data_IF_664544911423
#
_entry.id   IF_664544911423
#
_cell.length_a   1.000
_cell.length_b   1.000
_cell.length_c   1.000
_cell.angle_alpha   90.00
_cell.angle_beta   90.00
_cell.angle_gamma   90.00
#
_symmetry.space_group_name_H-M   'P 1'
#
loop_
_entity.id
_entity.type
_entity.pdbx_description
1 polymer ?
#
# COMPACT_ATOMS: atom_id res chain seq x y z
N UNK A 1 3.53 -2.10 24.59
CA UNK A 1 3.79 -2.39 23.43
C UNK A 1 5.15 -2.41 23.27
N UNK A 2 5.72 -3.92 22.84
CA UNK A 2 7.38 -3.84 22.86
C UNK A 2 7.90 -2.91 21.22
N UNK A 3 8.59 -1.69 21.54
CA UNK A 3 9.16 -0.94 20.98
C UNK A 3 9.87 -1.39 20.02
N UNK A 4 10.14 -1.10 18.66
CA UNK A 4 11.10 -1.74 17.82
C UNK A 4 12.48 -0.96 18.22
N UNK A 5 13.66 -1.72 17.68
CA UNK A 5 15.10 -0.65 17.84
C UNK A 5 15.21 -1.03 18.93
N UNK A 6 14.81 -1.73 20.53
CA UNK A 6 15.97 -1.31 21.65
C UNK A 6 17.05 -2.56 21.31
N UNK A 7 17.95 -1.71 21.34
CA UNK A 7 19.44 -1.90 21.29
C UNK A 7 19.50 -3.11 22.18
N UNK A 8 20.22 -4.04 22.39
CA UNK A 8 20.42 -5.45 23.27
C UNK A 8 21.06 -4.47 24.63
N UNK A 9 20.29 -4.86 25.30
CA UNK A 9 20.84 -3.62 26.60
C UNK A 9 21.77 -3.80 27.28
N UNK A 10 22.97 -3.26 27.41
CA UNK A 10 24.26 -3.45 27.76
C UNK A 10 24.19 -4.07 28.99
N UNK A 11 24.78 -5.22 29.51
CA UNK A 11 25.26 -5.63 30.59
C UNK A 11 25.58 -4.82 31.91
N UNK A 12 26.55 -3.78 30.74
CA UNK A 12 27.36 -2.50 31.81
C UNK A 12 26.00 -1.34 32.76
N UNK A 13 26.54 -1.59 33.78
CA UNK A 13 25.89 -0.47 34.78
C UNK A 13 26.03 0.94 34.37
N UNK A 14 24.70 1.65 33.85
CA UNK A 14 24.55 3.01 33.67
C UNK A 14 25.83 3.80 34.55
N UNK A 15 26.59 4.75 34.12
CA UNK A 15 27.64 5.70 35.25
C UNK A 15 26.55 7.05 35.50
N UNK A 16 26.83 7.25 36.92
CA UNK A 16 26.23 8.11 38.05
C UNK A 16 25.98 9.43 36.98
N UNK A 17 26.64 9.93 36.34
CA UNK A 17 26.90 10.92 34.86
C UNK A 17 25.49 10.74 34.12
N UNK A 18 25.40 9.26 33.47
CA UNK A 18 24.44 9.17 32.12
C UNK A 18 23.61 9.18 32.86
N UNK A 19 22.90 8.58 33.95
CA UNK A 19 21.90 9.15 34.96
C UNK A 19 21.24 10.32 35.09
N UNK A 20 22.20 10.94 35.19
CA UNK A 20 22.03 12.58 35.91
C UNK A 20 21.40 13.20 34.64
N UNK A 21 22.10 13.36 34.02
CA UNK A 21 21.82 13.50 32.24
C UNK A 21 20.77 13.25 31.20
N UNK A 22 20.43 12.05 31.82
CA UNK A 22 19.06 11.69 31.61
C UNK A 22 17.77 12.25 32.62
N UNK A 23 17.93 12.26 33.16
CA UNK A 23 16.63 12.78 34.38
C UNK A 23 16.92 14.38 34.11
N UNK A 24 17.71 15.33 33.71
CA UNK A 24 17.70 16.51 32.98
C UNK A 24 17.02 16.34 32.07
N UNK A 25 16.80 15.16 30.63
CA UNK A 25 16.47 15.70 29.48
C UNK A 25 14.68 15.09 29.84
N UNK A 26 15.00 14.39 31.08
CA UNK A 26 13.48 14.05 31.51
C UNK A 26 12.40 15.21 32.11
N UNK A 27 13.03 15.77 32.96
CA UNK A 27 12.49 17.39 33.24
C UNK A 27 12.23 17.93 32.20
N UNK A 28 12.88 18.20 31.49
CA UNK A 28 13.04 19.12 30.35
C UNK A 28 11.55 18.96 29.24
N UNK A 29 11.92 17.73 28.95
CA UNK A 29 10.84 17.15 28.35
C UNK A 29 8.97 16.96 28.72
N UNK A 30 8.98 16.81 30.35
CA UNK A 30 7.96 16.81 31.08
C UNK A 30 7.21 18.68 31.14
N UNK A 31 8.69 19.44 31.19
CA UNK A 31 8.22 20.62 31.21
C UNK A 31 7.16 21.05 30.11
N UNK A 32 7.92 20.82 29.25
CA UNK A 32 7.53 21.07 27.64
C UNK A 32 6.09 20.21 27.53
N UNK A 33 6.01 18.98 27.99
CA UNK A 33 4.55 18.27 27.52
C UNK A 33 3.65 18.61 28.86
N UNK A 34 3.79 19.67 29.50
CA UNK A 34 2.80 20.64 30.62
C UNK A 34 2.65 21.74 29.75
N UNK A 35 3.45 22.20 29.37
CA UNK A 35 3.19 23.84 28.76
C UNK A 35 2.27 23.09 27.71
N UNK A 36 2.44 22.10 26.71
CA UNK A 36 1.42 22.05 25.47
C UNK A 36 0.24 21.67 25.54
N UNK A 37 0.73 21.00 26.90
CA UNK A 37 -1.21 20.40 27.51
C UNK A 37 -2.15 21.66 27.99
N UNK A 38 -1.08 22.90 28.75
CA UNK A 38 -1.85 23.96 29.12
C UNK A 38 -2.45 24.88 28.08
N UNK A 39 -1.88 25.05 26.88
CA UNK A 39 -2.37 25.50 26.04
C UNK A 39 -3.18 24.77 25.04
N UNK A 40 -2.63 23.61 25.29
CA UNK A 40 -4.31 22.47 24.61
C UNK A 40 -5.57 23.10 25.26
N UNK A 41 -5.63 22.99 27.03
CA UNK A 41 -6.47 23.46 27.94
C UNK A 41 -7.45 24.56 27.62
N UNK A 42 -6.16 25.45 27.54
CA UNK A 42 -6.64 26.93 27.09
C UNK A 42 -7.57 27.19 25.53
N UNK A 43 -7.16 26.71 25.11
CA UNK A 43 -7.73 26.56 23.62
C UNK A 43 -6.50 27.50 22.74
N UNK A 44 -5.64 27.87 23.25
CA UNK A 44 -4.61 28.95 22.40
C UNK A 44 -4.17 28.04 20.89
N UNK A 45 -4.33 28.48 19.93
CA UNK A 45 -4.01 28.51 18.99
C UNK A 45 -3.26 29.60 18.35
N UNK A 46 -2.06 29.26 18.29
CA UNK A 46 -1.18 30.37 18.01
C UNK A 46 -0.02 29.97 17.18
N UNK A 47 0.69 30.33 16.43
CA UNK A 47 1.83 29.86 15.76
C UNK A 47 3.09 29.64 16.65
N UNK A 48 3.01 29.81 18.00
CA UNK A 48 3.86 30.04 18.92
C UNK A 48 3.37 28.12 19.63
N UNK A 49 2.42 28.11 19.55
CA UNK A 49 1.52 26.56 20.08
C UNK A 49 2.14 25.85 18.44
N UNK A 50 2.17 25.96 17.51
CA UNK A 50 2.32 24.95 16.59
C UNK A 50 4.23 25.05 16.50
N UNK A 51 5.19 25.66 17.01
CA UNK A 51 6.27 25.69 17.54
C UNK A 51 6.56 25.00 18.42
N UNK A 52 5.81 25.15 19.70
CA UNK A 52 5.89 24.52 20.84
C UNK A 52 5.47 22.38 20.24
N UNK A 53 4.31 22.51 19.64
CA UNK A 53 3.98 21.22 19.52
C UNK A 53 5.37 20.64 18.59
N UNK A 54 5.41 21.25 17.56
CA UNK A 54 6.79 21.12 16.39
C UNK A 54 7.77 20.50 17.36
N UNK A 55 8.53 20.80 18.33
CA UNK A 55 9.57 21.10 19.35
C UNK A 55 8.78 19.45 20.11
N UNK A 56 8.06 18.80 20.39
CA UNK A 56 7.68 17.90 21.67
C UNK A 56 7.57 16.98 20.51
N UNK A 57 6.69 17.05 19.09
CA UNK A 57 6.80 15.51 18.33
C UNK A 57 8.40 15.27 17.40
N UNK A 58 8.85 16.49 17.53
CA UNK A 58 10.00 15.66 17.36
C UNK A 58 10.69 14.82 18.26
N UNK A 59 10.32 14.97 19.52
CA UNK A 59 11.45 13.96 20.60
C UNK A 59 10.54 13.16 20.53
N UNK A 60 9.02 13.32 20.46
CA UNK A 60 7.78 11.49 20.46
C UNK A 60 7.03 11.76 20.00
N UNK A 61 7.24 11.48 18.21
CA UNK A 61 5.91 11.62 17.63
C UNK A 61 4.68 10.65 17.79
N UNK A 62 4.85 9.57 18.58
CA UNK A 62 3.88 8.61 19.09
C UNK A 62 2.92 9.15 19.80
N UNK A 63 3.21 10.75 20.56
CA UNK A 63 2.43 11.36 21.22
C UNK A 63 0.90 11.58 20.79
N UNK A 64 0.22 10.97 20.16
CA UNK A 64 -0.95 11.19 19.53
C UNK A 64 -1.99 12.36 19.56
N UNK A 65 -2.12 12.69 20.78
CA UNK A 65 -3.23 13.92 21.51
C UNK A 65 -2.36 15.12 21.04
N UNK A 66 -1.23 15.10 20.64
CA UNK A 66 -0.71 16.29 20.51
C UNK A 66 -0.58 16.74 18.91
N UNK A 67 -0.71 15.48 17.97
CA UNK A 67 -1.38 15.64 16.69
C UNK A 67 -2.70 16.32 16.27
N UNK A 68 -3.58 15.56 17.73
CA UNK A 68 -4.98 15.97 17.62
C UNK A 68 -4.56 17.18 18.00
N UNK A 69 -4.17 18.17 18.46
CA UNK A 69 -4.34 19.33 18.86
C UNK A 69 -3.43 20.71 17.97
N UNK A 70 -2.42 20.07 17.35
CA UNK A 70 -1.47 20.46 16.14
C UNK A 70 -2.89 20.75 15.19
N UNK A 71 -3.87 19.56 14.70
CA UNK A 71 -4.57 19.81 13.62
C UNK A 71 -5.72 21.33 13.91
N UNK A 72 -6.10 21.23 15.54
CA UNK A 72 -6.95 22.14 15.62
C UNK A 72 -6.08 23.74 15.39
N UNK A 73 -4.91 23.69 15.98
CA UNK A 73 -3.86 24.90 15.22
C UNK A 73 -3.90 25.69 13.60
N UNK A 74 -4.03 24.14 13.06
CA UNK A 74 -3.50 24.45 12.24
C UNK A 74 -4.96 24.57 11.25
N UNK A 75 -6.04 24.57 11.30
CA UNK A 75 -7.88 24.62 11.37
C UNK A 75 -7.51 26.30 11.48
N UNK A 76 -7.54 26.33 12.53
CA UNK A 76 -7.30 27.88 13.04
C UNK A 76 -6.71 28.68 12.62
N UNK A 77 -5.78 28.42 12.43
CA UNK A 77 -4.92 29.25 11.90
C UNK A 77 -5.44 29.43 10.24
N UNK A 78 -5.51 28.37 9.42
CA UNK A 78 -5.96 28.84 8.18
C UNK A 78 -7.36 29.69 8.09
N UNK A 79 -8.29 29.48 8.97
CA UNK A 79 -9.52 30.22 9.34
C UNK A 79 -9.26 31.88 9.08
N UNK A 80 -8.43 31.74 10.41
CA UNK A 80 -8.01 33.51 10.22
C UNK A 80 -6.59 34.11 9.23
N UNK A 81 -6.24 33.55 8.01
CA UNK A 81 -6.06 33.55 6.97
C UNK A 81 -7.32 34.32 5.78
N UNK A 82 -8.30 34.08 6.26
CA UNK A 82 -9.80 34.90 5.54
C UNK A 82 -9.65 36.40 5.90
N UNK A 83 -9.73 37.43 4.97
CA UNK A 83 -9.56 38.94 5.38
C UNK A 83 -10.86 39.23 6.22
N UNK A 84 -10.84 39.51 7.47
CA UNK A 84 -12.06 40.04 8.23
C UNK A 84 -12.57 41.16 7.19
N UNK A 85 -13.66 41.44 7.00
CA UNK A 85 -14.02 42.30 6.41
C UNK A 85 -14.14 43.87 7.11
N UNK A 86 -12.99 44.35 6.38
CA UNK A 86 -12.83 45.83 7.06
C UNK A 86 -13.08 47.06 5.92
N UNK A 87 -14.54 47.09 6.59
CA UNK A 87 -14.89 47.78 5.06
C UNK A 87 -16.08 47.78 4.85
N UNK A 88 -17.87 47.87 4.61
CA UNK A 88 -18.47 47.55 3.26
C UNK A 88 -18.62 46.21 2.98
N UNK A 89 -19.48 45.09 3.51
CA UNK A 89 -19.75 44.05 3.50
C UNK A 89 -20.39 43.50 1.88
N UNK A 90 -20.41 44.70 0.99
CA UNK A 90 -21.05 44.56 -0.31
C UNK A 90 -19.49 44.64 -1.10
N UNK A 91 -18.62 44.71 -0.99
CA UNK A 91 -17.42 45.14 -2.37
C UNK A 91 -16.93 43.30 -2.27
N UNK A 92 -17.15 42.80 -3.78
CA UNK A 92 -16.82 41.60 -4.14
C UNK A 92 -15.16 41.80 -3.60
N UNK A 93 -14.61 40.79 -2.95
CA UNK A 93 -13.36 39.93 -2.59
C UNK A 93 -12.10 40.33 -4.02
N UNK A 94 -11.32 41.05 -4.00
CA UNK A 94 -10.44 41.50 -5.58
C UNK A 94 -9.83 40.11 -5.62
N UNK A 95 -9.30 39.78 -7.18
CA UNK A 95 -8.44 38.45 -7.65
C UNK A 95 -6.98 38.59 -6.86
N UNK A 96 -6.87 39.69 -6.89
CA UNK A 96 -5.53 40.17 -6.08
C UNK A 96 -5.51 39.83 -4.63
N UNK A 97 -6.51 39.56 -3.97
CA UNK A 97 -7.04 38.89 -2.40
C UNK A 97 -7.15 37.63 -2.38
N UNK A 98 -7.63 36.98 -3.10
CA UNK A 98 -7.69 35.90 -3.02
C UNK A 98 -6.69 35.02 -3.31
N UNK A 99 -5.78 35.46 -4.85
CA UNK A 99 -4.53 35.13 -4.99
C UNK A 99 -3.84 34.76 -3.51
N UNK A 100 -3.19 36.39 -2.72
CA UNK A 100 -2.96 36.36 -1.81
C UNK A 100 -3.37 35.69 -0.55
N UNK A 101 -4.78 35.41 -0.57
CA UNK A 101 -4.92 34.69 0.50
C UNK A 101 -4.97 32.93 0.36
N UNK A 102 -4.65 32.51 -0.78
CA UNK A 102 -4.36 31.13 -1.25
C UNK A 102 -3.24 30.96 -1.21
N UNK A 103 -2.01 31.89 -1.74
CA UNK A 103 -0.31 31.78 -1.26
C UNK A 103 0.00 31.70 -0.24
N UNK A 104 -0.83 32.60 1.80
CA UNK A 104 -1.13 32.45 2.33
C UNK A 104 -1.10 31.11 2.85
N UNK A 105 -2.46 30.32 2.38
CA UNK A 105 -2.81 28.75 2.79
C UNK A 105 -1.79 28.02 1.96
N UNK A 106 -1.47 28.00 1.26
CA UNK A 106 -0.45 27.03 0.62
C UNK A 106 0.77 26.85 1.43
N UNK A 107 1.29 28.28 1.92
CA UNK A 107 2.84 28.42 2.25
C UNK A 107 2.12 27.88 3.67
N UNK A 108 1.22 27.81 4.08
CA UNK A 108 0.97 27.29 5.65
C UNK A 108 1.03 25.41 5.86
N UNK A 109 0.02 25.23 4.68
CA UNK A 109 0.16 23.76 4.50
C UNK A 109 1.24 22.96 3.77
N UNK A 110 2.62 23.77 3.25
CA UNK A 110 3.73 23.43 2.58
C UNK A 110 4.61 23.62 3.94
N UNK A 111 4.59 24.51 4.61
CA UNK A 111 5.40 24.38 5.99
C UNK A 111 5.08 23.18 6.48
N UNK A 112 4.03 22.34 7.09
CA UNK A 112 3.41 21.71 7.72
C UNK A 112 4.21 19.98 7.23
N UNK A 113 4.13 20.32 5.63
CA UNK A 113 4.56 18.92 4.87
C UNK A 113 5.95 18.88 5.07
N UNK A 114 6.96 19.86 4.98
CA UNK A 114 8.30 20.13 4.93
C UNK A 114 8.74 20.13 6.61
N UNK A 115 7.76 20.37 7.84
CA UNK A 115 8.13 19.41 9.07
C UNK A 115 8.38 18.34 9.23
N UNK A 116 7.21 17.90 8.16
CA UNK A 116 7.09 16.63 8.78
C UNK A 116 8.40 15.23 8.13
N UNK A 117 9.14 15.72 7.14
CA UNK A 117 10.14 15.30 6.32
C UNK A 117 10.99 14.67 7.15
N UNK A 118 11.79 15.09 8.23
CA UNK A 118 13.00 14.79 9.44
C UNK A 118 12.28 13.73 10.24
N UNK A 119 10.71 13.77 10.64
CA UNK A 119 10.23 12.62 11.22
C UNK A 119 9.97 11.39 10.52
N UNK A 120 9.57 11.58 9.34
CA UNK A 120 9.49 10.62 8.58
C UNK A 120 10.45 9.57 8.11
N UNK A 121 11.99 10.55 8.33
CA UNK A 121 12.88 9.68 8.05
C UNK A 121 13.71 9.15 8.96
N UNK A 122 13.18 10.09 10.20
CA UNK A 122 13.62 9.12 11.60
C UNK A 122 12.76 7.76 12.06
N UNK A 123 11.19 8.42 11.49
CA UNK A 123 10.15 7.44 11.95
C UNK A 123 9.50 6.99 11.45
N UNK A 124 9.79 6.22 10.52
CA UNK A 124 9.07 6.17 8.88
C UNK A 124 8.13 4.94 9.13
N UNK A 125 7.57 4.24 10.45
CA UNK A 125 6.87 3.61 10.59
C UNK A 125 5.33 4.23 11.91
N UNK A 126 5.87 4.98 12.04
CA UNK A 126 5.22 6.31 12.77
C UNK A 126 3.75 6.72 12.57
N UNK A 127 2.69 5.51 12.80
CA UNK A 127 1.33 5.80 12.18
C UNK A 127 0.91 7.45 11.87
N UNK A 128 1.30 8.22 13.64
CA UNK A 128 1.02 9.23 13.75
C UNK A 128 1.09 10.18 12.41
N UNK A 129 2.70 10.31 12.13
CA UNK A 129 3.29 11.19 11.11
C UNK A 129 2.50 10.88 9.79
N UNK A 130 2.20 10.18 9.22
CA UNK A 130 1.42 9.16 7.78
C UNK A 130 -0.29 9.80 7.95
N UNK A 131 -0.55 9.68 9.33
CA UNK A 131 -2.33 9.94 9.36
C UNK A 131 -2.02 11.31 9.21
N UNK A 132 -1.25 12.50 10.25
CA UNK A 132 -1.55 13.81 9.81
C UNK A 132 -1.01 14.16 8.49
N UNK A 133 0.08 13.70 7.79
CA UNK A 133 0.41 14.00 6.61
C UNK A 133 -0.91 14.22 5.88
N UNK A 134 -1.71 12.99 5.99
CA UNK A 134 -2.97 12.86 4.96
C UNK A 134 -3.89 13.83 5.35
N UNK A 135 -3.98 14.29 6.80
CA UNK A 135 -4.75 15.11 7.35
C UNK A 135 -4.62 16.79 6.35
N UNK A 136 -2.84 16.69 6.03
CA UNK A 136 -2.58 18.01 5.70
C UNK A 136 -3.21 17.92 4.05
N UNK A 137 -3.05 17.09 2.96
CA UNK A 137 -3.39 17.12 2.08
C UNK A 137 -4.42 17.05 1.79
N UNK A 138 -5.55 16.32 2.70
CA UNK A 138 -6.96 16.43 2.81
C UNK A 138 -7.35 17.90 2.96
N UNK A 139 -6.70 18.48 4.34
CA UNK A 139 -6.70 19.83 4.00
C UNK A 139 -6.73 21.01 2.77
N UNK A 140 -5.56 20.35 1.74
CA UNK A 140 -5.26 21.73 1.00
C UNK A 140 -6.18 21.12 0.03
N UNK A 141 -6.46 19.93 -0.14
CA UNK A 141 -8.31 19.94 -1.66
C UNK A 141 -9.32 20.55 -1.03
N UNK A 142 -9.11 21.14 0.59
CA UNK A 142 -10.61 21.58 0.79
C UNK A 142 -10.29 22.88 0.79
N UNK A 143 -8.95 23.61 1.00
CA UNK A 143 -8.57 25.17 1.40
C UNK A 143 -7.75 25.94 0.30
N UNK A 144 -7.59 24.95 -0.78
CA UNK A 144 -6.84 25.78 -2.05
C UNK A 144 -7.95 25.29 -2.88
N UNK A 145 -7.48 26.01 -4.50
CA UNK A 145 -8.10 25.55 -5.67
C UNK A 145 -7.70 24.58 -5.85
N UNK A 146 -8.49 23.56 -6.89
CA UNK A 146 -8.29 22.09 -7.06
C UNK A 146 -6.60 21.98 -7.77
N UNK A 147 -6.36 23.08 -9.16
CA UNK A 147 -5.79 23.06 -9.43
C UNK A 147 -3.94 23.18 -8.41
N UNK A 148 -4.26 23.83 -7.60
CA UNK A 148 -3.03 24.32 -6.52
C UNK A 148 -2.31 22.64 -5.39
N UNK A 149 -4.22 22.20 -5.55
CA UNK A 149 -4.61 20.92 -4.27
C UNK A 149 -3.77 20.08 -5.33
N UNK A 150 -4.12 19.56 -6.62
CA UNK A 150 -3.58 19.00 -7.54
C UNK A 150 -1.95 18.59 -7.11
N UNK A 151 -0.99 20.08 -7.24
CA UNK A 151 -0.23 19.94 -7.54
C UNK A 151 1.11 19.64 -6.50
N UNK A 152 0.03 19.81 -4.88
CA UNK A 152 0.20 19.39 -3.84
C UNK A 152 0.43 17.73 -3.52
N UNK A 153 -0.65 17.24 -3.79
CA UNK A 153 -0.71 15.70 -4.41
C UNK A 153 0.67 15.00 -5.45
N UNK A 154 0.64 15.79 -6.07
CA UNK A 154 1.38 15.09 -7.22
C UNK A 154 2.60 15.05 -6.96
N UNK A 155 3.31 16.57 -5.96
CA UNK A 155 4.30 16.47 -5.32
C UNK A 155 4.97 15.52 -4.44
N UNK A 156 3.77 14.56 -4.01
CA UNK A 156 4.02 13.96 -2.60
C UNK A 156 3.87 12.16 -3.29
N UNK A 157 4.16 11.85 -4.40
CA UNK A 157 4.42 11.09 -5.12
C UNK A 157 6.14 10.71 -5.19
N UNK A 158 6.74 11.87 -5.31
CA UNK A 158 8.25 12.03 -5.44
C UNK A 158 8.81 11.46 -3.86
N UNK A 159 7.92 11.79 -2.95
CA UNK A 159 8.45 11.37 -1.68
C UNK A 159 7.79 10.10 -1.22
N UNK A 160 7.22 9.34 -1.68
CA UNK A 160 6.74 8.32 -1.45
C UNK A 160 7.56 6.67 -2.16
N UNK A 161 8.17 7.11 -3.29
CA UNK A 161 8.67 6.76 -4.41
C UNK A 161 10.53 6.45 -3.50
N UNK A 162 10.83 8.16 -3.16
CA UNK A 162 11.81 8.00 -2.51
C UNK A 162 12.09 6.83 -0.83
N UNK A 163 10.79 7.08 -0.20
CA UNK A 163 10.60 5.99 0.74
C UNK A 163 10.51 4.80 0.87
N UNK A 164 9.86 3.86 -0.39
CA UNK A 164 9.64 3.10 -0.88
C UNK A 164 10.80 2.54 -1.50
N UNK A 165 12.18 3.72 -1.89
CA UNK A 165 13.39 2.85 -2.53
C UNK A 165 14.25 2.97 -1.32
N UNK A 166 13.40 2.96 -0.25
CA UNK A 166 14.36 3.24 1.24
C UNK A 166 13.88 1.71 1.79
N UNK A 167 12.73 1.70 1.65
CA UNK A 167 12.07 0.02 2.84
C UNK A 167 10.69 -0.04 1.72
N UNK A 168 11.15 -0.93 0.88
CA UNK A 168 10.41 -1.38 -0.24
C UNK A 168 9.20 -2.71 0.41
N UNK A 169 9.47 -2.78 1.47
CA UNK A 169 8.21 -3.60 2.03
C UNK A 169 7.92 -2.54 3.35
N UNK A 170 7.74 -1.25 3.11
CA UNK A 170 7.18 -0.27 4.85
C UNK A 170 5.72 -0.43 4.26
N UNK A 171 4.97 -0.91 4.82
CA UNK A 171 3.45 -0.88 4.12
C UNK A 171 2.76 0.69 4.39
N UNK A 172 3.18 1.22 5.56
CA UNK A 172 2.76 2.50 5.56
C UNK A 172 2.73 3.38 4.21
N UNK A 173 4.38 3.10 3.67
CA UNK A 173 4.72 3.61 2.02
C UNK A 173 3.35 3.47 1.45
N UNK A 174 3.07 2.26 1.33
CA UNK A 174 2.58 1.30 0.03
C UNK A 174 0.90 2.22 0.18
N UNK A 175 0.36 1.84 1.61
CA UNK A 175 -0.73 2.27 1.68
C UNK A 175 -1.02 4.28 1.30
N UNK A 176 -0.17 4.51 1.78
CA UNK A 176 0.12 6.21 1.38
C UNK A 176 0.28 6.27 0.00
N UNK A 177 0.36 5.65 -0.76
CA UNK A 177 0.63 5.41 -2.45
C UNK A 177 -0.31 5.53 -3.09
N UNK A 178 -0.73 4.23 -2.43
CA UNK A 178 -2.52 3.99 -3.04
C UNK A 178 -3.65 5.26 -2.45
N UNK A 179 -3.84 5.64 -1.37
CA UNK A 179 -4.55 7.04 -1.43
C UNK A 179 -3.99 8.01 -1.92
N UNK A 180 -2.73 8.13 -2.48
CA UNK A 180 -2.25 9.66 -3.00
C UNK A 180 -2.94 9.60 -4.73
N UNK A 181 -2.65 8.08 -4.93
CA UNK A 181 -3.34 7.33 -6.59
C UNK A 181 -4.77 7.98 -6.27
N UNK A 182 -5.29 7.68 -5.78
CA UNK A 182 -6.83 7.66 -5.21
C UNK A 182 -7.63 8.92 -5.55
N UNK A 183 -6.76 9.56 -4.54
CA UNK A 183 -6.90 11.48 -4.75
C UNK A 183 -6.78 12.18 -5.61
N UNK A 184 -5.63 11.89 -6.15
CA UNK A 184 -4.98 12.13 -7.81
C UNK A 184 -6.12 12.48 -8.74
N UNK A 185 -6.61 11.13 -8.53
CA UNK A 185 -7.51 11.16 -9.94
C UNK A 185 -8.95 11.24 -9.39
N UNK A 186 -9.37 10.96 -8.39
CA UNK A 186 -10.54 11.84 -7.93
C UNK A 186 -10.98 13.62 -8.33
N UNK A 187 -9.09 14.31 -8.26
CA UNK A 187 -9.22 15.63 -8.35
C UNK A 187 -8.77 15.64 -9.82
N UNK A 188 -8.43 15.40 -10.38
CA UNK A 188 -8.17 15.45 -11.37
C UNK A 188 -10.12 15.27 -12.65
N UNK A 189 -10.39 13.76 -12.39
CA UNK A 189 -11.91 13.96 -12.43
C UNK A 189 -12.78 15.09 -11.99
N UNK A 190 -12.53 15.77 -11.33
CA UNK A 190 -13.37 17.08 -10.49
C UNK A 190 -12.91 18.43 -11.30
N UNK A 191 -11.92 18.77 -11.33
CA UNK A 191 -11.23 19.30 -12.44
C UNK A 191 -11.78 19.66 -13.94
N UNK A 192 -11.98 18.23 -14.45
CA UNK A 192 -12.22 17.87 -15.62
C UNK A 192 -13.96 18.38 -16.10
N UNK A 193 -14.70 17.63 -15.02
CA UNK A 193 -16.04 18.17 -14.91
C UNK A 193 -16.30 19.56 -14.81
N UNK A 194 -15.68 20.41 -13.97
CA UNK A 194 -15.76 21.58 -14.10
C UNK A 194 -15.55 22.52 -14.89
N UNK A 195 -14.37 21.86 -16.07
CA UNK A 195 -14.03 22.56 -16.97
C UNK A 195 -14.96 22.31 -18.24
N UNK A 196 -15.57 20.73 -18.43
CA UNK A 196 -16.74 20.62 -19.26
C UNK A 196 -17.37 21.08 -19.26
N UNK A 197 -18.20 21.59 -18.30
CA UNK A 197 -19.35 22.59 -17.72
C UNK A 197 -19.04 23.71 -17.97
N UNK A 198 -17.83 24.67 -17.91
CA UNK A 198 -17.82 25.72 -18.72
C UNK A 198 -17.34 25.87 -20.32
N UNK A 199 -17.10 24.65 -20.60
CA UNK A 199 -16.90 24.78 -22.44
C UNK A 199 -17.65 24.43 -23.04
N UNK A 200 -18.80 24.23 -22.60
CA UNK A 200 -20.08 23.70 -22.95
C UNK A 200 -20.21 25.24 -24.25
N UNK A 201 -19.81 25.95 -24.30
CA UNK A 201 -19.86 26.75 -25.25
C UNK A 201 -18.97 27.06 -26.27
N UNK A 202 -17.89 26.59 -26.26
CA UNK A 202 -16.68 26.65 -27.28
C UNK A 202 -15.96 25.15 -27.40
N UNK A 203 -15.75 24.43 -28.50
CA UNK A 203 -15.57 23.42 -29.43
C UNK A 203 -13.79 23.09 -29.33
N UNK A 204 -13.79 21.79 -28.80
CA UNK A 204 -12.35 21.07 -29.13
C UNK A 204 -10.38 21.45 -28.88
N UNK A 205 -10.29 21.01 -28.59
CA UNK A 205 -8.59 20.52 -28.45
C UNK A 205 -7.75 20.73 -27.54
N UNK A 206 -7.70 20.23 -26.22
CA UNK A 206 -6.42 19.67 -25.70
C UNK A 206 -6.69 18.58 -25.40
N UNK A 207 -5.30 17.86 -25.27
CA UNK A 207 -5.45 16.26 -24.86
C UNK A 207 -5.31 16.13 -23.21
N UNK A 208 -6.40 15.45 -23.05
CA UNK A 208 -7.26 15.18 -22.51
C UNK A 208 -5.91 13.99 -21.18
N UNK A 209 -5.44 14.68 -20.33
CA UNK A 209 -4.44 13.97 -19.32
C UNK A 209 -4.96 12.47 -18.81
N UNK A 210 -4.78 11.74 -19.34
CA UNK A 210 -4.89 10.30 -18.37
C UNK A 210 -5.44 10.05 -17.40
N UNK A 211 -6.74 10.24 -17.40
CA UNK A 211 -7.48 10.27 -15.81
C UNK A 211 -7.12 8.89 -14.85
N UNK A 212 -6.93 7.83 -15.34
CA UNK A 212 -6.31 6.66 -14.61
C UNK A 212 -5.03 6.97 -14.62
N UNK A 213 -4.53 6.13 -13.52
CA UNK A 213 -2.95 5.99 -13.09
C UNK A 213 -2.78 4.16 -12.79
N UNK A 214 -3.95 3.45 -13.23
CA UNK A 214 -3.72 2.37 -13.28
C UNK A 214 -2.70 1.67 -14.04
N UNK A 215 -2.37 1.87 -15.16
CA UNK A 215 -1.03 1.32 -16.18
C UNK A 215 0.02 1.66 -14.99
N UNK A 216 0.23 3.23 -14.49
CA UNK A 216 1.39 3.57 -14.26
C UNK A 216 1.59 3.00 -12.83
N UNK A 217 0.66 2.76 -12.12
CA UNK A 217 0.61 2.02 -10.84
C UNK A 217 1.14 0.38 -11.09
N UNK A 218 0.38 -0.42 -11.96
CA UNK A 218 0.86 -1.55 -12.79
C UNK A 218 2.20 -1.69 -12.83
N UNK A 219 2.93 -0.95 -13.81
CA UNK A 219 4.26 -0.86 -13.82
C UNK A 219 5.02 -0.31 -12.89
N UNK A 220 5.15 0.70 -12.03
CA UNK A 220 5.52 0.79 -10.28
C UNK A 220 5.65 -0.54 -9.98
N UNK A 221 4.51 -1.22 -9.81
CA UNK A 221 5.09 -2.73 -9.43
C UNK A 221 5.67 -3.60 -10.13
N UNK A 222 6.22 -3.91 -11.33
CA UNK A 222 6.74 -4.64 -11.83
C UNK A 222 8.54 -3.74 -11.55
N UNK A 223 8.59 -2.54 -11.66
CA UNK A 223 9.82 -1.80 -10.91
C UNK A 223 9.94 -2.11 -9.81
N UNK A 224 9.67 -2.98 -9.26
CA UNK A 224 9.48 -2.94 -7.47
C UNK A 224 10.06 -4.06 -6.96
N UNK A 225 9.38 -4.91 -7.95
CA UNK A 225 9.25 -6.56 -7.81
C UNK A 225 10.51 -6.93 -8.93
N UNK A 226 10.79 -6.50 -9.85
CA UNK A 226 11.90 -6.49 -10.48
C UNK A 226 13.43 -6.09 -10.39
N UNK A 227 13.47 -4.91 -9.24
CA UNK A 227 14.62 -4.59 -7.93
C UNK A 227 15.15 -5.64 -6.73
N UNK A 228 13.97 -6.94 -6.84
CA UNK A 228 13.53 -7.14 -5.33
C UNK A 228 12.45 -8.38 -5.83
N UNK A 229 12.85 -9.94 -5.75
CA UNK A 229 11.36 -10.51 -6.35
C UNK A 229 11.22 -10.84 -4.77
N UNK A 230 11.58 -10.64 -3.73
CA UNK A 230 11.29 -10.66 -2.41
C UNK A 230 10.30 -9.77 -1.71
N UNK A 231 10.11 -8.49 -2.62
CA UNK A 231 9.50 -7.88 -2.29
C UNK A 231 7.19 -7.88 -2.67
N UNK A 232 7.22 -8.72 -1.13
CA UNK A 232 5.88 -9.28 -0.62
C UNK A 232 5.06 -8.10 -1.81
N UNK A 233 5.14 -6.91 -0.92
CA UNK A 233 4.86 -5.47 -0.82
C UNK A 233 3.76 -5.27 -2.86
N UNK A 234 5.07 -4.94 -3.22
CA UNK A 234 4.83 -5.18 -4.86
C UNK A 234 4.16 -6.20 -5.42
N UNK A 235 4.14 -7.46 -5.18
CA UNK A 235 3.14 -8.79 -5.93
C UNK A 235 1.79 -8.80 -4.90
N UNK A 236 1.47 -7.99 -3.73
CA UNK A 236 0.04 -7.70 -2.97
C UNK A 236 -0.27 -6.55 -3.80
N UNK A 237 0.71 -5.88 -4.30
CA UNK A 237 -0.81 -4.41 -4.72
C UNK A 237 -0.44 -4.62 -6.47
N UNK A 238 0.53 -5.70 -7.44
CA UNK A 238 -0.12 -5.99 -8.45
C UNK A 238 -1.51 -6.83 -8.49
N UNK A 239 -1.42 -7.81 -7.38
CA UNK A 239 -2.87 -8.82 -7.61
C UNK A 239 -4.05 -7.96 -7.69
N UNK A 240 -3.84 -6.61 -6.39
CA UNK A 240 -5.00 -5.55 -6.14
C UNK A 240 -5.32 -4.84 -7.84
N UNK A 241 -4.28 -4.93 -8.42
CA UNK A 241 -3.92 -3.85 -9.85
C UNK A 241 -5.15 -4.35 -11.02
N UNK A 242 -4.51 -5.73 -11.19
CA UNK A 242 -4.48 -6.77 -12.53
C UNK A 242 -6.43 -6.74 -12.73
N UNK A 243 -7.04 -6.65 -11.58
CA UNK A 243 -8.86 -6.59 -12.35
C UNK A 243 -9.11 -5.14 -12.54
N UNK A 244 -8.46 -4.12 -12.11
CA UNK A 244 -8.88 -2.88 -12.63
C UNK A 244 -8.08 -2.88 -14.07
N UNK A 245 -7.05 -3.04 -14.23
CA UNK A 245 -6.27 -2.68 -15.45
C UNK A 245 -7.27 -3.19 -16.49
N UNK A 246 -7.47 -4.97 -16.47
CA UNK A 246 -8.40 -5.05 -17.33
C UNK A 246 -9.13 -5.01 -17.85
N UNK A 247 -10.08 -4.43 -16.49
CA UNK A 247 -11.33 -3.76 -16.97
C UNK A 247 -11.58 -2.44 -17.52
N UNK A 248 -9.98 -1.40 -16.84
CA UNK A 248 -9.89 -0.21 -17.58
C UNK A 248 -9.68 -0.15 -18.97
N UNK A 249 -8.72 -1.57 -19.63
CA UNK A 249 -8.54 -1.76 -20.67
C UNK A 249 -9.73 -2.15 -21.92
N UNK A 250 -10.49 -2.41 -21.36
CA UNK A 250 -11.71 -3.40 -21.79
C UNK A 250 -11.48 -4.44 -22.35
N UNK A 251 -10.75 -5.08 -21.92
CA UNK A 251 -9.61 -6.12 -22.44
C UNK A 251 -10.69 -7.46 -22.63
N UNK A 252 -10.79 -8.20 -23.77
CA UNK A 252 -11.36 -9.22 -24.23
C UNK A 252 -11.14 -10.89 -23.43
N UNK A 253 -11.81 -11.78 -23.57
CA UNK A 253 -11.68 -12.63 -22.69
C UNK A 253 -10.34 -13.43 -23.48
N UNK A 254 -9.71 -13.09 -24.56
CA UNK A 254 -8.20 -13.94 -25.42
C UNK A 254 -6.92 -12.76 -25.06
N UNK A 255 -7.51 -11.77 -24.39
CA UNK A 255 -6.50 -10.74 -24.32
C UNK A 255 -6.09 -11.43 -22.66
N UNK A 256 -7.46 -11.61 -22.10
CA UNK A 256 -6.79 -11.93 -20.37
C UNK A 256 -6.38 -13.14 -20.25
N UNK A 257 -6.71 -13.80 -21.06
CA UNK A 257 -6.15 -15.42 -21.29
C UNK A 257 -4.24 -15.11 -21.49
N UNK A 258 -3.74 -14.07 -22.45
CA UNK A 258 -2.72 -13.41 -22.71
C UNK A 258 -2.13 -12.93 -22.16
N UNK A 259 -2.59 -12.06 -21.02
CA UNK A 259 -2.14 -11.91 -19.49
C UNK A 259 -1.79 -12.59 -18.48
N UNK A 260 -2.83 -13.61 -18.82
CA UNK A 260 -2.09 -14.88 -17.52
C UNK A 260 -1.06 -15.58 -17.84
N UNK A 261 -0.97 -15.95 -18.89
CA UNK A 261 -0.01 -16.78 -19.75
C UNK A 261 1.28 -16.33 -19.37
N UNK A 262 1.37 -14.91 -19.96
CA UNK A 262 2.06 -13.88 -19.24
C UNK A 262 2.78 -13.80 -17.28
N UNK A 263 2.15 -13.48 -16.81
CA UNK A 263 2.12 -13.82 -15.34
C UNK A 263 2.60 -14.80 -14.49
N UNK A 264 1.98 -16.47 -15.40
CA UNK A 264 2.51 -17.40 -15.57
C UNK A 264 3.74 -17.61 -15.34
N UNK A 265 3.95 -17.24 -16.63
CA UNK A 265 5.67 -17.44 -17.11
C UNK A 265 6.48 -16.81 -16.15
N UNK A 266 6.02 -15.53 -16.16
CA UNK A 266 6.76 -14.48 -14.86
C UNK A 266 7.19 -15.28 -13.77
N UNK A 267 5.99 -16.50 -13.48
CA UNK A 267 6.04 -17.07 -11.73
C UNK A 267 6.87 -17.83 -12.26
N UNK A 268 6.28 -19.03 -13.20
CA UNK A 268 8.07 -20.10 -13.07
C UNK A 268 8.88 -19.29 -13.37
N UNK A 269 9.17 -18.67 -13.83
CA UNK A 269 10.50 -17.47 -14.25
C UNK A 269 11.29 -17.37 -12.64
N UNK A 270 10.43 -16.58 -11.47
CA UNK A 270 10.41 -15.90 -9.96
C UNK A 270 10.52 -17.08 -9.32
N UNK A 271 9.72 -19.00 -9.34
CA UNK A 271 9.86 -19.61 -8.49
C UNK A 271 11.58 -20.33 -9.06
N UNK A 272 11.72 -20.65 -10.30
CA UNK A 272 12.82 -21.06 -10.84
C UNK A 272 14.13 -20.56 -10.48
N UNK A 273 13.84 -19.09 -10.01
CA UNK A 273 14.73 -18.19 -9.31
C UNK A 273 15.56 -18.17 -7.65
N UNK A 274 13.91 -18.34 -7.28
CA UNK A 274 14.14 -18.88 -5.71
C UNK A 274 12.55 -19.32 -5.32
N UNK A 275 13.04 -20.33 -5.13
CA UNK A 275 11.89 -21.68 -4.35
C UNK A 275 11.31 -21.60 -3.26
N UNK A 276 12.26 -20.90 -2.37
CA UNK A 276 12.41 -20.63 -1.13
C UNK A 276 11.64 -19.01 -0.64
N UNK A 277 11.34 -18.81 -1.78
CA UNK A 277 10.82 -17.41 -1.50
C UNK A 277 9.19 -17.73 -1.42
N UNK A 278 8.75 -17.47 0.07
CA UNK A 278 7.23 -16.83 0.07
C UNK A 278 6.76 -16.34 -0.11
N UNK A 279 7.24 -14.69 -1.28
CA UNK A 279 6.79 -13.88 -1.35
C UNK A 279 6.02 -14.12 -3.12
N UNK A 280 6.98 -15.00 -3.36
CA UNK A 280 6.55 -15.23 -5.03
C UNK A 280 5.68 -16.47 -5.11
N UNK A 281 5.49 -17.40 -3.85
CA UNK A 281 4.65 -18.37 -4.09
C UNK A 281 3.58 -18.10 -3.40
N UNK A 282 3.14 -16.86 -2.68
CA UNK A 282 1.68 -16.63 -2.38
C UNK A 282 1.01 -15.80 -3.63
N UNK A 283 2.14 -15.04 -4.70
CA UNK A 283 1.33 -14.68 -5.94
C UNK A 283 0.60 -15.52 -6.89
N UNK A 284 1.91 -16.69 -7.04
CA UNK A 284 1.42 -17.51 -7.94
C UNK A 284 0.25 -18.16 -7.39
N UNK A 285 0.02 -18.85 -6.17
CA UNK A 285 -1.12 -19.09 -5.30
C UNK A 285 -2.05 -18.65 -5.78
N UNK A 286 -2.42 -17.26 -5.46
CA UNK A 286 -2.91 -16.19 -5.74
C UNK A 286 -3.92 -16.14 -7.11
N UNK A 287 -2.65 -16.46 -8.55
CA UNK A 287 -3.22 -16.23 -9.89
C UNK A 287 -3.84 -17.54 -10.19
N UNK A 288 -3.34 -18.88 -9.21
CA UNK A 288 -4.03 -20.42 -9.69
C UNK A 288 -5.13 -20.22 -8.75
N UNK A 289 -5.24 -19.77 -8.24
CA UNK A 289 -6.35 -19.81 -7.51
C UNK A 289 -7.48 -18.37 -8.32
N UNK A 290 -7.44 -17.91 -8.16
CA UNK A 290 -8.03 -16.54 -8.89
C UNK A 290 -8.40 -16.91 -10.78
N UNK A 291 -7.88 -17.50 -11.15
CA UNK A 291 -8.13 -18.31 -12.82
C UNK A 291 -8.44 -19.39 -12.70
N UNK A 292 -7.94 -20.44 -11.49
CA UNK A 292 -8.37 -22.04 -11.82
C UNK A 292 -9.36 -22.64 -10.48
N UNK A 293 -9.62 -21.80 -9.74
CA UNK A 293 -10.94 -22.01 -8.60
C UNK A 293 -11.76 -22.48 -9.61
N UNK A 294 -13.11 -23.35 -8.57
CA UNK A 294 -13.87 -24.00 -9.06
C UNK A 294 -15.04 -22.71 -9.57
N UNK A 295 -15.81 -22.72 -10.59
CA UNK A 295 -16.28 -21.42 -10.86
C UNK A 295 -17.76 -21.19 -9.85
N UNK A 296 -18.01 -20.61 -9.13
CA UNK A 296 -19.12 -20.33 -8.38
C UNK A 296 -20.81 -19.75 -9.09
N UNK A 297 -21.82 -19.72 -8.95
CA UNK A 297 -23.00 -19.75 -9.56
C UNK A 297 -23.21 -18.05 -9.31
N UNK A 298 -23.12 -17.70 -7.72
CA UNK A 298 -22.50 -16.52 -7.35
C UNK A 298 -21.84 -15.32 -8.15
N UNK A 299 -20.53 -15.92 -8.88
CA UNK A 299 -19.50 -14.97 -9.24
C UNK A 299 -20.16 -14.32 -10.53
N UNK A 300 -19.93 -12.90 -10.41
CA UNK A 300 -20.61 -12.36 -12.23
C UNK A 300 -19.35 -11.85 -12.51
N UNK A 301 -18.24 -11.59 -12.03
CA UNK A 301 -17.54 -11.25 -13.22
C UNK A 301 -15.72 -11.96 -12.69
N UNK A 302 -15.40 -12.87 -13.25
CA UNK A 302 -14.32 -13.43 -12.72
C UNK A 302 -13.52 -12.64 -14.23
N UNK A 303 -11.96 -12.65 -13.03
CA UNK A 303 -11.16 -11.78 -13.69
C UNK A 303 -10.31 -12.52 -14.75
N UNK A 304 -10.22 -13.97 -14.90
CA UNK A 304 -9.42 -14.70 -15.75
C UNK A 304 -10.64 -15.64 -15.73
N UNK A 305 -11.26 -15.58 -17.50
CA UNK A 305 -12.45 -17.06 -17.13
C UNK A 305 -11.86 -17.91 -18.40
N UNK A 306 -11.74 -18.80 -17.69
CA UNK A 306 -10.93 -20.06 -18.39
C UNK A 306 -12.12 -21.13 -18.30
N UNK A 307 -11.94 -21.90 -19.44
CA UNK A 307 -12.90 -23.36 -19.30
C UNK A 307 -12.51 -24.58 -18.59
N UNK A 308 -13.06 -25.34 -17.93
CA UNK A 308 -12.31 -26.58 -17.31
C UNK A 308 -11.23 -27.22 -18.15
N UNK A 309 -11.53 -27.47 -19.69
CA UNK A 309 -10.05 -27.74 -20.57
C UNK A 309 -9.31 -26.87 -20.02
N UNK A 310 -9.40 -25.46 -20.05
CA UNK A 310 -8.41 -24.51 -20.23
C UNK A 310 -7.55 -24.70 -18.58
N UNK A 311 -8.44 -24.69 -17.86
CA UNK A 311 -8.30 -24.70 -16.15
C UNK A 311 -6.85 -26.51 -16.03
N UNK A 312 -7.28 -27.25 -16.47
CA UNK A 312 -6.75 -28.72 -16.15
C UNK A 312 -5.49 -28.50 -17.03
N UNK A 313 -5.28 -27.70 -18.61
CA UNK A 313 -4.02 -27.58 -18.99
C UNK A 313 -3.30 -26.45 -18.59
N UNK A 314 -3.63 -25.84 -17.68
CA UNK A 314 -2.87 -24.62 -16.50
C UNK A 314 -2.63 -25.24 -15.83
N UNK A 315 -3.01 -25.97 -14.92
CA UNK A 315 -2.51 -26.87 -13.73
C UNK A 315 -1.66 -28.33 -14.09
N UNK A 316 -1.92 -28.39 -15.27
CA UNK A 316 -0.98 -29.56 -15.75
C UNK A 316 0.62 -29.35 -15.95
N UNK A 317 0.32 -28.14 -16.71
CA UNK A 317 1.46 -27.84 -17.31
C UNK A 317 2.49 -26.94 -15.97
N UNK A 318 1.73 -26.15 -14.77
CA UNK A 318 2.50 -26.01 -13.59
C UNK A 318 2.78 -27.30 -12.72
N UNK A 319 2.55 -28.15 -12.78
CA UNK A 319 2.82 -28.74 -12.16
C UNK A 319 4.34 -30.02 -12.66
N UNK A 320 4.07 -29.90 -14.33
CA UNK A 320 4.92 -30.44 -14.55
C UNK A 320 6.42 -29.68 -14.22
N UNK A 321 6.50 -28.41 -14.72
CA UNK A 321 7.43 -27.81 -14.31
C UNK A 321 8.26 -28.01 -12.79
N UNK A 322 6.84 -27.73 -11.86
CA UNK A 322 7.63 -27.62 -10.58
C UNK A 322 7.87 -28.79 -10.08
N UNK A 323 7.34 -30.37 -11.19
CA UNK A 323 7.93 -31.77 -10.47
C UNK A 323 9.46 -31.56 -11.42
N UNK A 324 9.96 -31.12 -12.19
CA UNK A 324 11.34 -30.67 -12.58
C UNK A 324 12.04 -29.86 -11.62
N UNK A 325 11.78 -28.67 -10.77
CA UNK A 325 12.23 -28.28 -10.21
C UNK A 325 12.18 -29.11 -8.91
N UNK A 326 11.41 -29.95 -8.65
CA UNK A 326 11.55 -30.80 -7.12
C UNK A 326 12.61 -31.64 -7.29
N UNK A 327 13.05 -32.24 -8.65
CA UNK A 327 14.10 -33.02 -8.81
C UNK A 327 15.39 -32.47 -8.37
N UNK A 328 15.79 -31.19 -8.63
CA UNK A 328 16.99 -30.61 -8.31
C UNK A 328 17.14 -29.76 -6.83
N UNK A 329 15.50 -29.74 -6.12
CA UNK A 329 15.46 -28.52 -5.04
C UNK A 329 14.28 -29.74 -4.18
N UNK A 330 14.61 -30.63 -3.53
CA UNK A 330 13.95 -31.94 -3.16
C UNK A 330 13.34 -31.74 -1.98
N UNK A 331 13.96 -31.28 -1.16
CA UNK A 331 13.43 -30.79 0.15
C UNK A 331 13.28 -29.16 0.18
N UNK A 332 12.41 -28.59 -0.74
CA UNK A 332 12.18 -27.39 -0.84
C UNK A 332 10.51 -27.38 -0.61
N UNK A 333 10.18 -27.04 0.78
CA UNK A 333 8.73 -27.57 1.87
C UNK A 333 7.83 -26.33 0.96
N UNK A 334 7.97 -25.49 0.29
CA UNK A 334 7.47 -24.10 -0.02
C UNK A 334 6.70 -24.62 -1.80
N UNK A 335 7.58 -25.45 -2.59
CA UNK A 335 7.52 -26.02 -3.82
C UNK A 335 6.20 -27.18 -3.31
N UNK A 336 6.80 -28.43 -2.31
CA UNK A 336 5.70 -29.50 -1.86
C UNK A 336 4.38 -29.21 -1.80
N UNK A 337 4.60 -27.89 -0.66
CA UNK A 337 3.40 -27.05 -0.14
C UNK A 337 2.51 -26.51 -1.56
N UNK A 338 3.06 -25.94 -2.13
CA UNK A 338 2.38 -25.75 -3.53
C UNK A 338 1.56 -26.29 -4.70
N UNK A 339 2.91 -27.60 -4.98
CA UNK A 339 1.96 -28.68 -5.73
C UNK A 339 0.81 -29.42 -5.12
N UNK A 340 1.00 -29.23 -4.16
CA UNK A 340 -0.08 -30.31 -3.19
C UNK A 340 -1.45 -29.07 -3.42
N UNK A 341 -1.41 -27.86 -3.58
CA UNK A 341 -2.22 -27.19 -3.88
C UNK A 341 -2.70 -26.82 -4.72
N UNK A 342 -1.97 -26.87 -6.43
CA UNK A 342 -2.43 -27.24 -7.59
C UNK A 342 -2.79 -28.46 -7.92
N UNK A 343 -2.68 -29.92 -7.25
CA UNK A 343 -2.74 -31.04 -7.47
C UNK A 343 -4.49 -31.17 -6.97
N UNK A 344 -4.54 -30.38 -5.62
CA UNK A 344 -5.81 -30.18 -5.40
C UNK A 344 -7.19 -29.37 -6.24
N UNK A 345 -6.38 -28.39 -6.51
CA UNK A 345 -7.18 -27.49 -8.17
C UNK A 345 -7.68 -28.31 -9.34
N UNK A 346 -6.35 -29.10 -9.55
CA UNK A 346 -6.75 -29.96 -10.78
C UNK A 346 -7.17 -31.25 -10.33
N UNK A 347 -7.32 -31.82 -8.91
CA UNK A 347 -8.16 -33.04 -8.92
C UNK A 347 -9.84 -32.61 -8.70
N UNK A 348 -9.91 -31.31 -8.49
CA UNK A 348 -11.50 -30.85 -8.75
C UNK A 348 -12.28 -30.07 -9.83
N UNK A 349 -11.04 -30.31 -10.59
CA UNK A 349 -11.59 -29.20 -11.88
C UNK A 349 -12.62 -30.37 -12.70
N UNK A 350 -14.01 -29.64 -13.26
CA UNK A 350 -14.98 -30.58 -13.96
C UNK A 350 -15.58 -31.26 -13.48
N UNK A 351 -15.60 -31.24 -12.03
CA UNK A 351 -16.67 -32.45 -10.94
C UNK A 351 -16.30 -33.98 -11.02
N UNK A 352 -17.47 -34.69 -10.98
CA UNK A 352 -17.38 -35.96 -10.85
C UNK A 352 -17.31 -36.80 -12.69
N UNK A 353 -17.38 -35.59 -13.69
CA UNK A 353 -17.03 -36.46 -14.81
C UNK A 353 -16.06 -36.74 -15.35
N UNK A 354 -15.98 -37.92 -16.19
CA UNK A 354 -14.54 -38.90 -16.61
C UNK A 354 -14.21 -37.86 -17.22
N UNK A 355 -13.43 -37.14 -16.72
CA UNK A 355 -12.49 -36.41 -18.00
C UNK A 355 -11.03 -36.65 -17.65
N UNK A 356 -10.22 -35.92 -18.82
CA UNK A 356 -8.78 -36.20 -19.32
C UNK A 356 -7.69 -36.20 -18.07
N UNK A 357 -8.35 -35.66 -16.45
CA UNK A 357 -7.29 -36.15 -15.60
C UNK A 357 -7.35 -37.19 -14.82
N UNK A 358 -6.67 -37.68 -14.68
CA UNK A 358 -6.18 -39.22 -13.44
C UNK A 358 -6.18 -38.84 -12.33
N UNK A 359 -7.80 -38.67 -11.76
CA UNK A 359 -7.83 -38.29 -10.13
C UNK A 359 -7.25 -38.92 -9.17
N UNK A 360 -6.79 -40.23 -9.89
CA UNK A 360 -6.31 -40.85 -8.84
C UNK A 360 -4.58 -41.29 -8.50
N UNK A 361 -4.02 -40.56 -9.68
CA UNK A 361 -2.88 -40.42 -9.83
C UNK A 361 -2.15 -39.57 -9.46
N UNK A 362 -3.20 -38.00 -9.38
CA UNK A 362 -3.04 -37.05 -8.95
C UNK A 362 -2.83 -36.95 -6.88
N UNK A 363 -3.80 -37.77 -6.63
CA UNK A 363 -4.31 -37.93 -5.26
C UNK A 363 -3.06 -39.00 -4.62
N UNK A 364 -2.67 -39.86 -5.35
CA UNK A 364 -1.27 -41.04 -4.86
C UNK A 364 -0.14 -39.93 -4.79
N UNK A 365 0.14 -39.13 -5.40
CA UNK A 365 0.88 -38.00 -5.58
C UNK A 365 1.10 -37.06 -4.24
N UNK A 366 0.23 -36.14 -4.24
CA UNK A 366 -0.24 -35.77 -3.21
C UNK A 366 -0.05 -36.23 -1.61
N UNK A 367 0.01 -37.62 -1.79
CA UNK A 367 0.12 -38.12 -0.55
C UNK A 367 1.12 -38.96 -0.50
N UNK A 368 2.06 -38.30 -1.87
CA UNK A 368 3.79 -38.62 -1.75
C UNK A 368 4.00 -37.34 -0.95
N UNK A 369 3.39 -36.44 -1.56
CA UNK A 369 4.31 -35.03 -0.76
C UNK A 369 3.78 -35.08 0.15
N UNK A 370 2.75 -35.04 1.17
CA UNK A 370 2.41 -34.85 2.12
C UNK A 370 3.25 -35.44 3.36
N UNK A 371 3.85 -36.87 2.73
CA UNK A 371 4.52 -37.84 3.62
C UNK A 371 6.24 -37.14 3.35
N UNK A 372 6.45 -36.90 2.27
CA UNK A 372 7.87 -35.55 2.35
C UNK A 372 7.80 -34.46 3.72
N UNK A 373 6.46 -33.86 3.02
CA UNK A 373 6.23 -32.46 4.00
C UNK A 373 6.34 -32.67 5.76
N UNK A 374 6.02 -34.11 5.62
CA UNK A 374 6.14 -34.39 7.38
C UNK A 374 7.50 -34.66 8.04
N UNK A 375 8.42 -35.33 6.70
CA UNK A 375 9.68 -35.15 7.24
C UNK A 375 10.55 -33.98 7.26
N UNK A 376 9.75 -33.26 6.13
CA UNK A 376 11.55 -32.00 5.72
C UNK A 376 10.80 -30.67 6.95
N UNK A 377 9.23 -30.58 7.47
CA UNK A 377 8.62 -29.61 8.55
C UNK A 377 7.67 -30.28 9.33
N UNK A 378 8.49 -30.40 10.36
CA UNK A 378 8.09 -31.24 11.80
C UNK A 378 7.24 -30.39 12.48
N UNK A 379 7.49 -29.23 12.39
CA UNK A 379 6.67 -28.41 13.50
C UNK A 379 5.30 -27.88 12.83
N UNK A 380 5.32 -28.41 11.45
CA UNK A 380 4.03 -28.63 11.16
C UNK A 380 2.66 -29.28 10.76
N UNK A 381 3.42 -30.72 11.37
CA UNK A 381 3.33 -32.13 11.05
C UNK A 381 1.98 -32.55 11.09
N UNK A 382 1.21 -32.00 11.86
CA UNK A 382 0.09 -31.88 12.51
C UNK A 382 -1.03 -31.10 11.39
N UNK A 383 -0.55 -30.19 11.09
CA UNK A 383 -1.06 -29.82 9.09
C UNK A 383 -1.33 -30.50 8.52
N UNK A 384 -0.14 -31.05 8.35
CA UNK A 384 0.22 -32.31 6.98
C UNK A 384 -1.10 -33.06 7.09
N UNK A 385 -0.47 -34.21 8.35
CA UNK A 385 -1.83 -35.23 8.65
C UNK A 385 -2.95 -35.17 8.57
N UNK A 386 -3.86 -33.91 9.02
CA UNK A 386 -4.95 -33.32 9.13
C UNK A 386 -5.25 -33.38 7.36
N UNK A 387 -4.46 -32.88 6.17
CA UNK A 387 -4.47 -32.80 5.56
C UNK A 387 -4.61 -34.01 4.73
N UNK A 388 -3.63 -34.90 5.08
CA UNK A 388 -3.52 -36.20 4.39
C UNK A 388 -4.81 -37.35 4.85
N UNK A 389 -5.56 -37.43 6.03
CA UNK A 389 -7.00 -37.70 6.11
C UNK A 389 -8.17 -36.58 5.51
N UNK A 390 -7.98 -36.11 4.90
CA UNK A 390 -9.16 -35.18 3.71
C UNK A 390 -8.60 -35.44 2.72
N UNK A 391 -7.65 -36.60 2.16
CA UNK A 391 -8.02 -36.91 0.77
C UNK A 391 -7.90 -38.25 0.90
#
# INVERSE_FOLDING_TARGET
MTTHGVPRTSTAPRTPQAIKAELLKIEAYNTLVSEVQDLKSTNTYSQDSLSKTSTLLTQNPEFNTIWNFRRRIILHLLSSTTPKPSGNENEPESLEDKEKEEKSKLSLLSAELTFLLPLLQSFPKCYWIWNYRLFILQTASEQLNLQTALKVWKAEMGLVEKMLARDSRNFHGWGYRRYLVQSIEGLKHEINARQTEKQAEVVEGEEEEEESLAEQEFAYTTAMYGKDLSNFSAWHNRSKLIPRVLTEREATVEERRTFLDGELGEMQTAVYTDPYDQSIQLYNHWLLLESCSPSSPETTSEVFPLTDSQKSETLQRTLEWMRELLDEEQDCRLLLEEMIFVGGLLRDVGGNEEGEVDREEITADMQAWLRKLMEIDPMRGGRWREMQERL
#
